data_IF_912445917660
#
_entry.id   IF_912445917660
#
_cell.length_a   1.000
_cell.length_b   1.000
_cell.length_c   1.000
_cell.angle_alpha   90.00
_cell.angle_beta   90.00
_cell.angle_gamma   90.00
#
_symmetry.space_group_name_H-M   'P 1'
#
loop_
_entity.id
_entity.type
_entity.pdbx_description
1 polymer ?
#
# COMPACT_ATOMS: atom_id res chain seq x y z
N UNK A 1 2.78 10.94 14.80
CA UNK A 1 3.32 9.96 13.80
C UNK A 1 2.55 9.72 12.27
N UNK A 2 2.55 11.28 12.12
CA UNK A 2 1.76 11.55 10.29
C UNK A 2 2.90 11.03 9.20
N UNK A 3 4.01 11.13 9.45
CA UNK A 3 5.55 11.35 8.35
C UNK A 3 5.45 10.09 7.19
N UNK A 4 4.77 8.94 7.77
CA UNK A 4 4.62 7.24 7.49
C UNK A 4 3.47 7.15 6.39
N UNK A 5 2.12 7.78 6.43
CA UNK A 5 0.89 7.62 5.90
C UNK A 5 1.30 8.09 4.47
N UNK A 6 0.93 7.41 3.72
CA UNK A 6 0.82 7.74 2.21
C UNK A 6 -0.60 8.88 2.55
N UNK A 7 -0.72 10.27 2.03
CA UNK A 7 -1.93 10.51 1.42
C UNK A 7 -2.35 9.84 0.75
N UNK A 8 -3.71 10.45 0.33
CA UNK A 8 -5.10 9.66 -0.34
C UNK A 8 -4.62 10.34 -1.93
N UNK A 9 -3.69 11.57 -1.71
CA UNK A 9 -3.87 11.92 -3.27
C UNK A 9 -2.52 11.05 -3.97
N UNK A 10 -1.00 10.82 -2.87
CA UNK A 10 -0.30 10.18 -3.44
C UNK A 10 -0.61 8.84 -3.72
N UNK A 11 -1.60 8.27 -2.87
CA UNK A 11 -1.81 6.48 -2.68
C UNK A 11 -2.47 6.72 -3.97
N UNK A 12 -3.40 7.34 -5.12
CA UNK A 12 -4.71 7.83 -6.35
C UNK A 12 -3.57 7.37 -6.82
N UNK A 13 -1.91 8.28 -7.30
CA UNK A 13 -1.27 8.40 -8.18
C UNK A 13 -0.78 6.87 -8.26
N UNK A 14 -0.52 5.87 -7.61
CA UNK A 14 0.03 4.53 -7.84
C UNK A 14 -0.84 3.98 -7.93
N UNK A 15 -2.24 3.94 -7.38
CA UNK A 15 -3.28 2.91 -7.69
C UNK A 15 -3.15 1.68 -8.77
N UNK A 16 -2.88 2.60 -10.06
CA UNK A 16 -3.05 1.89 -11.27
C UNK A 16 -1.57 0.52 -11.32
N UNK A 17 -0.63 0.88 -10.35
CA UNK A 17 0.38 0.11 -10.66
C UNK A 17 0.07 -1.63 -9.56
N UNK A 18 -0.96 -1.61 -8.75
CA UNK A 18 -1.49 -2.79 -8.75
C UNK A 18 -1.96 -3.68 -9.39
N UNK A 19 -1.81 -5.15 -8.85
CA UNK A 19 -2.61 -6.25 -9.72
C UNK A 19 -3.96 -5.90 -9.67
N UNK A 20 -4.96 -6.24 -10.56
CA UNK A 20 -6.40 -6.41 -10.03
C UNK A 20 -6.76 -7.52 -9.05
N UNK A 21 -7.65 -7.74 -8.75
CA UNK A 21 -8.15 -8.60 -7.37
C UNK A 21 -7.74 -9.72 -8.35
N UNK A 22 -7.74 -11.11 -7.14
CA UNK A 22 -7.50 -11.94 -7.59
C UNK A 22 -9.22 -12.45 -7.20
N UNK A 23 -10.04 -13.26 -8.30
CA UNK A 23 -10.79 -14.31 -8.21
C UNK A 23 -10.79 -15.42 -7.67
N UNK A 24 -10.14 -15.80 -7.69
CA UNK A 24 -10.16 -17.12 -6.51
C UNK A 24 -8.85 -16.90 -5.33
N UNK A 25 -9.61 -17.64 -4.17
CA UNK A 25 -8.58 -17.58 -3.25
C UNK A 25 -8.52 -16.88 -2.01
N UNK A 26 -7.70 -16.52 -1.10
CA UNK A 26 -7.15 -15.60 -0.21
C UNK A 26 -7.28 -14.36 -0.64
N UNK A 27 -8.52 -13.11 -0.64
CA UNK A 27 -8.17 -11.99 -0.65
C UNK A 27 -7.06 -11.40 -0.72
N UNK A 28 -6.56 -10.35 -1.44
CA UNK A 28 -5.34 -9.72 -1.21
C UNK A 28 -5.98 -8.46 0.43
N UNK A 29 -4.64 -8.28 0.83
CA UNK A 29 -4.77 -7.26 1.74
C UNK A 29 -4.48 -5.61 0.93
N UNK A 30 -5.45 -5.07 1.52
CA UNK A 30 -4.86 -3.73 0.93
C UNK A 30 -3.64 -3.11 0.94
N UNK A 31 -3.68 -2.85 -0.71
CA UNK A 31 -2.19 -2.09 -1.02
C UNK A 31 -1.82 -1.18 0.23
N UNK A 32 -2.48 -0.01 0.41
CA UNK A 32 -2.05 0.74 1.75
C UNK A 32 -1.35 0.55 2.85
N UNK A 33 -1.82 -0.41 3.18
CA UNK A 33 -1.75 -1.43 4.35
C UNK A 33 -0.32 -1.72 4.45
N UNK A 34 -0.08 -2.89 2.62
CA UNK A 34 1.23 -3.06 2.73
C UNK A 34 1.93 -1.94 2.03
N UNK A 35 2.00 -1.05 1.42
CA UNK A 35 3.20 -0.44 1.18
C UNK A 35 3.66 0.49 2.51
N UNK A 36 2.41 0.88 3.14
CA UNK A 36 3.03 2.10 4.84
C UNK A 36 3.89 0.73 5.82
N UNK A 37 3.46 -0.39 5.80
CA UNK A 37 4.71 -1.37 6.55
C UNK A 37 6.13 -1.07 5.66
N UNK A 38 5.67 -1.24 4.16
CA UNK A 38 7.19 -1.04 3.15
C UNK A 38 8.10 -0.01 3.84
N UNK A 39 7.34 0.88 3.83
CA UNK A 39 7.98 2.32 4.18
C UNK A 39 8.68 2.87 5.68
N UNK A 40 7.66 1.94 6.57
CA UNK A 40 8.35 1.67 7.63
C UNK A 40 9.29 1.25 7.70
N UNK A 41 9.51 -0.16 6.82
CA UNK A 41 10.86 -1.09 7.30
C UNK A 41 12.12 -0.43 6.76
N UNK A 42 11.79 0.46 4.85
CA UNK A 42 12.75 1.10 4.82
C UNK A 42 13.39 2.30 5.07
N UNK A 43 12.51 2.72 6.46
CA UNK A 43 13.07 3.87 6.98
C UNK A 43 13.40 3.34 8.46
N UNK A 44 13.09 2.50 8.69
CA UNK A 44 13.85 2.00 10.40
C UNK A 44 15.01 0.92 10.12
N UNK A 45 15.14 0.07 9.04
CA UNK A 45 16.21 -0.77 8.93
C UNK A 45 15.33 -2.18 9.71
#
# INVERSE_FOLDING_TARGET
MLRLLLTDEQLELIKGMFPPPAGRGRPRRDPRIVLEGILWVMRTG
#
